data_IF_958979903233
#
_entry.id   IF_958979903233
#
_cell.length_a   1.000
_cell.length_b   1.000
_cell.length_c   1.000
_cell.angle_alpha   90.00
_cell.angle_beta   90.00
_cell.angle_gamma   90.00
#
_symmetry.space_group_name_H-M   'P 1'
#
loop_
_entity.id
_entity.type
_entity.pdbx_description
1 polymer ?
#
# COMPACT_ATOMS: atom_id res chain seq x y z
N UNK A 1 9.02 -28.26 -4.13
CA UNK A 1 10.70 -27.55 -4.45
C UNK A 1 11.34 -26.97 -3.69
N UNK A 2 10.53 -26.16 -2.99
CA UNK A 2 11.48 -24.59 -2.45
C UNK A 2 11.73 -25.71 -0.81
N UNK A 3 11.34 -26.45 -0.36
CA UNK A 3 11.49 -27.19 1.02
C UNK A 3 12.78 -27.79 0.79
N UNK A 4 13.12 -28.33 -0.31
CA UNK A 4 14.48 -29.36 -0.81
C UNK A 4 15.41 -27.90 -0.54
N UNK A 5 15.67 -27.01 -2.04
CA UNK A 5 16.19 -25.90 -1.78
C UNK A 5 16.49 -25.23 -0.61
N UNK A 6 15.93 -25.19 0.46
CA UNK A 6 16.03 -24.28 1.76
C UNK A 6 16.55 -25.14 2.72
N UNK A 7 16.40 -26.68 2.83
CA UNK A 7 16.88 -27.51 3.24
C UNK A 7 18.54 -28.18 2.89
N UNK A 8 19.15 -27.98 1.85
CA UNK A 8 20.12 -28.03 1.26
C UNK A 8 21.08 -26.86 1.26
N UNK A 9 20.32 -25.98 1.28
CA UNK A 9 21.45 -24.40 1.67
C UNK A 9 21.29 -24.66 3.36
N UNK A 10 20.18 -25.04 4.66
CA UNK A 10 20.10 -25.09 5.58
C UNK A 10 21.49 -26.21 5.89
N UNK A 11 21.69 -26.92 5.73
CA UNK A 11 22.79 -27.61 5.80
C UNK A 11 24.24 -27.23 4.97
N UNK A 12 24.36 -26.50 3.81
CA UNK A 12 25.76 -25.88 3.22
C UNK A 12 26.10 -24.55 4.42
N UNK A 13 25.20 -24.08 4.86
CA UNK A 13 25.32 -22.98 5.84
C UNK A 13 25.69 -23.44 7.22
N UNK A 14 25.47 -24.05 7.51
CA UNK A 14 25.82 -24.78 8.62
C UNK A 14 27.15 -25.47 9.16
N UNK A 15 27.46 -25.92 7.45
CA UNK A 15 28.82 -26.48 7.55
C UNK A 15 29.74 -25.10 6.95
N UNK A 16 28.92 -24.37 6.28
CA UNK A 16 30.21 -22.94 6.77
C UNK A 16 30.32 -22.84 7.91
N UNK A 17 29.35 -22.22 8.56
CA UNK A 17 28.89 -22.16 9.57
C UNK A 17 29.75 -22.45 10.86
N UNK A 18 29.85 -23.75 11.08
CA UNK A 18 30.44 -24.54 11.96
C UNK A 18 31.90 -24.17 11.64
N UNK A 19 32.51 -24.51 10.54
CA UNK A 19 33.81 -23.55 9.55
C UNK A 19 34.38 -22.26 9.98
N UNK A 20 33.47 -21.40 10.24
CA UNK A 20 33.65 -19.90 10.27
C UNK A 20 33.57 -19.91 11.93
N UNK A 21 33.16 -20.46 12.50
CA UNK A 21 32.91 -20.20 14.14
C UNK A 21 32.11 -19.17 14.53
N UNK A 22 30.93 -19.33 15.58
CA UNK A 22 30.68 -17.69 15.74
C UNK A 22 31.21 -16.66 16.23
N UNK A 23 31.88 -16.41 16.81
CA UNK A 23 32.95 -15.04 16.82
C UNK A 23 32.65 -14.39 15.31
N UNK A 24 33.21 -15.31 14.32
CA UNK A 24 33.67 -14.95 13.03
C UNK A 24 31.86 -14.43 12.61
N UNK A 25 31.09 -15.33 13.06
CA UNK A 25 29.90 -15.34 12.57
C UNK A 25 29.16 -13.60 12.96
N UNK A 26 29.29 -13.55 14.69
CA UNK A 26 28.51 -12.39 15.04
C UNK A 26 29.28 -10.85 14.30
N UNK A 27 30.76 -11.18 14.06
CA UNK A 27 31.88 -10.01 13.67
C UNK A 27 31.11 -9.16 12.36
N UNK A 28 30.78 -11.05 11.46
CA UNK A 28 30.42 -10.95 10.29
C UNK A 28 28.88 -10.05 9.85
N UNK A 29 28.24 -10.69 11.05
CA UNK A 29 27.03 -9.75 10.90
C UNK A 29 27.11 -8.35 11.27
N UNK A 30 28.03 -7.92 12.28
CA UNK A 30 28.19 -6.75 12.93
C UNK A 30 28.22 -6.05 11.69
N UNK A 31 29.62 -6.48 10.78
CA UNK A 31 30.00 -5.64 10.13
C UNK A 31 29.27 -5.40 8.77
N UNK A 32 28.04 -6.49 8.17
CA UNK A 32 27.10 -5.98 7.32
C UNK A 32 25.78 -5.36 7.55
N UNK A 33 25.56 -5.19 8.62
CA UNK A 33 24.36 -4.51 9.09
C UNK A 33 25.41 -2.86 9.34
N UNK A 34 26.22 -2.79 9.88
CA UNK A 34 27.07 -1.21 9.85
C UNK A 34 26.96 -0.96 8.72
N UNK A 35 27.95 -1.66 7.63
CA UNK A 35 28.09 -1.57 6.71
C UNK A 35 26.91 -0.84 5.41
N UNK A 36 25.42 -1.53 5.62
CA UNK A 36 24.81 -1.44 5.31
C UNK A 36 23.60 -0.20 5.65
N UNK A 37 23.54 0.26 7.25
CA UNK A 37 23.17 1.12 7.40
C UNK A 37 24.01 2.51 7.01
N UNK A 38 24.99 2.59 7.20
CA UNK A 38 25.90 3.48 6.88
C UNK A 38 25.81 4.12 5.79
N UNK A 39 25.66 2.67 4.79
CA UNK A 39 25.87 3.55 3.12
C UNK A 39 24.09 4.09 2.61
N UNK A 40 23.02 3.46 3.67
CA UNK A 40 21.27 3.80 3.45
C UNK A 40 21.61 4.74 3.85
N UNK A 41 21.89 5.48 4.87
CA UNK A 41 22.00 6.69 5.32
C UNK A 41 22.58 7.96 4.58
N UNK A 42 23.91 7.60 3.76
CA UNK A 42 24.81 8.42 3.08
C UNK A 42 24.16 8.27 1.77
N UNK A 43 23.53 6.91 1.01
CA UNK A 43 23.79 7.10 -0.43
C UNK A 43 22.61 7.70 -1.27
N UNK A 44 21.37 8.10 -0.84
CA UNK A 44 20.36 8.85 -1.58
C UNK A 44 21.09 10.14 -1.36
N UNK A 45 22.25 10.93 -0.87
CA UNK A 45 22.13 11.64 -0.46
C UNK A 45 23.61 11.99 -1.91
N UNK A 46 24.57 10.86 -1.77
CA UNK A 46 25.73 10.96 -2.80
C UNK A 46 24.96 10.82 -4.06
N UNK A 47 24.00 10.47 -4.41
CA UNK A 47 23.45 9.81 -5.60
C UNK A 47 22.70 10.82 -6.62
N UNK A 48 21.85 11.50 -5.70
CA UNK A 48 20.94 12.46 -6.21
C UNK A 48 21.54 13.55 -6.78
N UNK A 49 23.28 13.60 -6.70
CA UNK A 49 23.74 14.74 -7.65
C UNK A 49 24.52 14.20 -9.10
N UNK A 50 24.42 12.91 -9.59
CA UNK A 50 25.21 12.22 -10.19
C UNK A 50 24.31 11.50 -11.26
N UNK A 51 23.00 10.98 -10.84
CA UNK A 51 22.08 10.27 -11.81
C UNK A 51 20.57 11.09 -11.44
N UNK A 52 19.72 11.83 -12.69
CA UNK A 52 18.77 12.42 -12.99
C UNK A 52 17.32 11.32 -13.30
N UNK A 53 17.66 10.27 -13.72
CA UNK A 53 16.50 9.26 -13.78
C UNK A 53 15.99 8.19 -12.24
N UNK A 54 14.79 8.62 -11.31
CA UNK A 54 14.32 8.33 -10.58
C UNK A 54 14.56 6.41 -10.43
N UNK A 55 14.59 5.84 -11.44
CA UNK A 55 14.65 4.80 -11.71
C UNK A 55 16.06 4.07 -11.68
N UNK A 56 16.62 4.85 -12.16
CA UNK A 56 18.20 4.57 -12.01
C UNK A 56 18.98 4.50 -10.85
N UNK A 57 18.72 5.68 -10.38
CA UNK A 57 18.94 6.36 -8.74
C UNK A 57 18.38 5.37 -7.37
N UNK A 58 17.46 4.18 -7.76
CA UNK A 58 17.45 3.40 -6.87
C UNK A 58 18.12 2.16 -6.87
N UNK A 59 18.48 1.62 -8.33
CA UNK A 59 19.08 0.53 -8.73
C UNK A 59 20.49 1.11 -8.25
N UNK A 60 20.92 1.61 -8.08
CA UNK A 60 22.18 2.26 -7.89
C UNK A 60 22.33 2.59 -6.41
N UNK A 61 21.66 2.70 -5.57
CA UNK A 61 21.06 3.28 -4.29
C UNK A 61 21.01 1.93 -3.50
N UNK A 62 20.57 0.76 -4.17
CA UNK A 62 20.50 -0.73 -3.52
C UNK A 62 21.86 -1.38 -3.76
N UNK A 63 22.48 -1.21 -4.96
CA UNK A 63 23.74 -1.84 -5.28
C UNK A 63 24.97 -0.42 -4.48
N UNK A 64 25.01 0.37 -4.14
CA UNK A 64 26.00 1.04 -3.08
C UNK A 64 25.80 0.03 -1.86
N UNK A 65 24.28 0.31 -0.85
CA UNK A 65 24.34 -0.54 0.24
C UNK A 65 24.48 -1.97 0.60
N UNK A 66 24.01 -2.73 -0.90
CA UNK A 66 24.48 -3.87 -0.95
C UNK A 66 26.24 -4.35 -1.14
N UNK A 67 26.85 -3.47 -2.02
CA UNK A 67 28.29 -3.21 -1.71
C UNK A 67 28.95 -2.64 -0.42
N UNK A 68 28.72 -2.09 0.02
CA UNK A 68 29.16 -1.60 1.26
C UNK A 68 28.91 -2.10 2.53
N UNK A 69 27.58 -2.87 2.31
CA UNK A 69 26.93 -4.30 3.53
C UNK A 69 28.14 -5.58 3.37
N UNK A 70 28.27 -5.89 2.31
CA UNK A 70 29.57 -7.07 1.88
C UNK A 70 30.78 -6.36 1.98
N UNK A 71 31.44 -5.66 2.00
CA UNK A 71 32.34 -4.87 2.86
C UNK A 71 32.69 -4.90 4.06
N UNK A 72 32.05 -4.02 4.29
CA UNK A 72 31.91 -4.26 6.18
C UNK A 72 31.72 -5.82 6.66
N UNK A 73 30.99 -6.69 5.81
CA UNK A 73 31.20 -7.71 6.23
C UNK A 73 32.10 -8.48 6.59
N UNK A 74 33.11 -8.28 5.21
CA UNK A 74 34.61 -8.75 4.79
C UNK A 74 35.56 -8.81 6.00
N UNK A 75 35.30 -7.19 6.08
CA UNK A 75 36.33 -6.32 6.85
C UNK A 75 36.08 -7.14 8.21
N UNK A 76 35.01 -6.96 8.92
CA UNK A 76 34.64 -7.52 10.39
C UNK A 76 34.66 -9.09 10.39
N UNK A 77 34.69 -9.69 9.48
CA UNK A 77 35.00 -11.30 9.32
C UNK A 77 36.37 -11.11 9.78
N UNK A 78 37.40 -10.65 9.07
CA UNK A 78 38.82 -10.61 8.99
C UNK A 78 38.70 -10.05 10.47
N UNK A 79 38.56 -9.19 11.15
CA UNK A 79 38.69 -9.06 12.88
C UNK A 79 38.44 -10.29 13.51
N UNK A 80 37.23 -10.72 13.15
CA UNK A 80 36.47 -11.75 14.00
C UNK A 80 37.32 -12.57 13.91
N UNK A 81 38.49 -13.37 12.74
CA UNK A 81 38.97 -14.45 12.65
C UNK A 81 40.53 -13.68 13.88
N UNK A 82 40.89 -13.29 13.38
CA UNK A 82 41.55 -12.84 14.82
C UNK A 82 41.72 -12.56 15.96
N UNK A 83 40.10 -12.51 16.48
CA UNK A 83 39.55 -13.03 17.91
C UNK A 83 39.35 -14.43 18.23
N UNK A 84 39.11 -15.05 17.18
CA UNK A 84 38.77 -16.61 17.23
C UNK A 84 40.15 -17.56 17.51
N UNK A 85 41.43 -17.07 16.19
CA UNK A 85 42.36 -17.39 17.07
C UNK A 85 42.92 -17.69 18.20
N UNK A 86 42.47 -15.80 19.17
CA UNK A 86 43.19 -16.11 20.07
C UNK A 86 42.35 -17.25 21.45
N UNK A 87 41.26 -17.68 21.00
CA UNK A 87 40.85 -18.88 21.35
C UNK A 87 42.05 -20.12 21.42
N UNK A 88 42.57 -20.68 22.48
CA UNK A 88 42.98 -21.50 22.67
C UNK A 88 42.73 -23.01 23.29
N UNK A 89 41.13 -22.90 23.75
CA UNK A 89 40.63 -23.34 24.76
C UNK A 89 39.47 -24.91 23.56
N UNK A 90 39.77 -26.07 23.67
CA UNK A 90 39.08 -27.03 23.06
C UNK A 90 37.75 -26.68 22.56
N UNK A 91 37.52 -27.23 24.27
CA UNK A 91 36.02 -27.33 24.05
C UNK A 91 35.39 -26.07 23.68
N UNK A 92 35.94 -24.56 23.92
CA UNK A 92 35.63 -23.42 23.62
C UNK A 92 35.41 -23.31 21.64
N UNK A 93 36.58 -23.81 21.04
CA UNK A 93 36.54 -24.22 19.72
C UNK A 93 35.33 -24.86 18.85
N UNK A 94 35.36 -26.24 19.86
CA UNK A 94 33.70 -26.79 19.89
C UNK A 94 32.66 -26.03 19.58
N UNK A 95 32.34 -25.63 21.31
CA UNK A 95 31.06 -24.80 21.69
C UNK A 95 30.78 -23.23 20.61
N UNK A 96 32.07 -22.72 19.83
CA UNK A 96 32.77 -21.68 18.70
C UNK A 96 31.86 -22.61 17.22
N UNK A 97 32.62 -23.55 17.21
CA UNK A 97 32.04 -24.28 15.99
C UNK A 97 30.32 -24.47 15.70
N UNK A 98 29.87 -25.19 16.74
CA UNK A 98 28.58 -25.58 16.97
C UNK A 98 27.67 -24.46 16.93
N UNK A 99 28.06 -23.37 17.30
CA UNK A 99 27.16 -21.90 17.98
C UNK A 99 27.22 -21.43 16.42
N UNK A 100 28.75 -21.50 15.70
CA UNK A 100 28.49 -20.84 14.44
C UNK A 100 27.59 -21.33 13.26
N UNK A 101 26.99 -23.03 13.34
CA UNK A 101 26.27 -23.30 12.63
C UNK A 101 25.01 -23.09 12.81
N UNK A 102 24.58 -23.54 13.90
CA UNK A 102 23.34 -22.62 14.51
C UNK A 102 22.64 -21.20 14.26
N UNK A 103 23.93 -20.49 14.69
CA UNK A 103 23.48 -19.06 13.92
C UNK A 103 23.26 -19.05 12.86
N UNK A 104 24.12 -19.24 11.81
CA UNK A 104 23.89 -19.81 10.50
C UNK A 104 23.23 -20.40 9.69
N UNK A 105 22.33 -21.77 10.49
CA UNK A 105 21.15 -22.19 9.97
C UNK A 105 20.20 -21.29 10.22
N UNK A 106 20.11 -20.46 11.38
CA UNK A 106 18.98 -19.53 12.03
C UNK A 106 18.88 -18.41 10.86
N UNK A 107 19.85 -17.75 10.25
CA UNK A 107 19.84 -16.37 9.37
C UNK A 107 19.98 -16.76 8.20
N UNK A 108 19.94 -18.13 7.33
CA UNK A 108 19.42 -18.49 6.40
C UNK A 108 18.18 -18.37 6.71
N UNK A 109 17.37 -19.00 7.72
CA UNK A 109 15.70 -19.34 7.89
C UNK A 109 15.52 -18.13 7.69
N UNK A 110 15.53 -17.07 8.50
CA UNK A 110 15.40 -15.52 8.44
C UNK A 110 15.18 -14.78 7.46
N UNK A 111 16.62 -15.01 6.39
CA UNK A 111 16.37 -14.68 5.33
C UNK A 111 15.84 -15.11 4.35
N UNK A 112 15.27 -16.37 4.30
CA UNK A 112 14.60 -16.99 3.82
C UNK A 112 13.08 -16.71 3.74
N UNK A 113 12.94 -16.79 5.15
CA UNK A 113 11.21 -16.05 5.73
C UNK A 113 11.22 -14.74 5.15
N UNK A 114 12.12 -13.69 5.27
CA UNK A 114 12.03 -12.72 5.17
C UNK A 114 11.82 -12.39 3.69
N UNK A 115 12.52 -13.33 2.52
CA UNK A 115 12.40 -12.92 1.02
C UNK A 115 11.06 -14.14 0.62
N UNK A 116 10.68 -15.19 1.41
CA UNK A 116 9.78 -15.80 0.86
C UNK A 116 8.24 -14.64 1.46
N UNK A 117 8.34 -14.17 2.42
CA UNK A 117 6.82 -13.42 2.65
C UNK A 117 6.77 -12.16 1.95
N UNK A 118 7.64 -11.40 1.19
CA UNK A 118 8.14 -10.49 -0.16
C UNK A 118 7.23 -11.00 -1.22
N UNK A 119 8.14 -12.10 -1.88
CA UNK A 119 7.59 -12.93 -2.92
C UNK A 119 6.27 -13.90 -2.91
N UNK A 120 5.97 -14.23 -1.57
CA UNK A 120 4.79 -14.60 -1.75
C UNK A 120 3.20 -14.34 -2.44
N UNK A 121 3.45 -12.49 -1.94
CA UNK A 121 2.44 -11.44 -2.46
C UNK A 121 2.93 -11.16 -3.85
N UNK A 122 3.93 -11.80 -5.01
CA UNK A 122 4.06 -11.80 -6.59
C UNK A 122 3.36 -11.81 -7.57
N UNK A 123 3.67 -11.81 -8.56
CA UNK A 123 2.90 -11.39 -9.74
C UNK A 123 3.50 -12.66 -10.64
N UNK A 124 3.91 -13.81 -9.56
CA UNK A 124 4.81 -14.93 -10.40
C UNK A 124 3.78 -15.64 -9.79
N UNK A 125 2.56 -16.80 -10.24
CA UNK A 125 2.20 -17.75 -9.76
C UNK A 125 2.47 -18.44 -8.95
N UNK A 126 3.69 -19.17 -9.82
CA UNK A 126 4.81 -20.30 -9.60
C UNK A 126 5.16 -20.07 -8.43
N UNK A 127 5.94 -19.08 -8.37
CA UNK A 127 6.62 -18.40 -7.13
C UNK A 127 6.06 -18.33 -5.53
N UNK A 128 4.86 -17.89 -5.75
CA UNK A 128 4.03 -17.49 -5.00
C UNK A 128 3.80 -18.99 -4.57
N UNK A 129 2.92 -19.49 -5.27
CA UNK A 129 2.53 -21.30 -4.88
C UNK A 129 3.68 -21.82 -4.04
N UNK A 130 4.97 -22.06 -4.64
CA UNK A 130 5.95 -22.29 -3.73
C UNK A 130 6.03 -21.85 -2.48
N UNK A 131 6.48 -20.63 -2.29
CA UNK A 131 6.59 -19.89 -0.86
C UNK A 131 5.41 -20.60 -0.17
N UNK A 132 3.75 -20.81 -0.52
CA UNK A 132 2.80 -20.46 0.23
C UNK A 132 2.54 -22.26 0.90
N UNK A 133 3.31 -23.10 0.10
CA UNK A 133 3.33 -24.23 0.85
C UNK A 133 4.30 -25.18 1.03
N UNK A 134 5.14 -24.08 1.40
CA UNK A 134 6.44 -24.75 1.92
C UNK A 134 6.49 -24.69 3.50
N UNK A 135 6.41 -25.57 4.16
CA UNK A 135 6.33 -26.48 5.49
C UNK A 135 7.44 -25.41 6.31
N UNK A 136 8.77 -25.31 6.04
CA UNK A 136 9.90 -25.12 6.86
C UNK A 136 9.64 -23.25 6.88
N UNK A 137 9.37 -22.56 5.84
CA UNK A 137 8.67 -21.57 5.64
C UNK A 137 7.89 -20.88 6.56
N UNK A 138 6.41 -21.58 6.82
CA UNK A 138 5.20 -21.61 7.43
C UNK A 138 5.71 -22.15 8.79
N UNK A 139 6.61 -23.12 9.53
CA UNK A 139 6.91 -23.22 10.90
C UNK A 139 8.09 -21.84 11.72
N UNK A 140 8.46 -21.66 10.44
CA UNK A 140 9.51 -20.42 10.55
C UNK A 140 8.51 -19.42 11.23
N UNK A 141 7.39 -18.75 10.41
CA UNK A 141 6.58 -17.82 10.86
C UNK A 141 5.85 -17.88 11.96
N UNK A 142 5.28 -19.28 11.87
CA UNK A 142 4.59 -19.28 13.17
C UNK A 142 5.30 -19.10 14.64
N UNK A 143 6.71 -19.35 14.46
CA UNK A 143 7.62 -18.95 15.43
C UNK A 143 8.44 -17.40 15.62
N UNK A 144 8.25 -16.93 14.85
CA UNK A 144 8.56 -15.31 14.65
C UNK A 144 7.56 -14.67 15.92
N UNK A 145 8.54 -13.86 16.59
CA UNK A 145 7.95 -12.54 17.54
C UNK A 145 6.96 -12.00 16.58
N UNK A 146 5.62 -11.57 17.21
CA UNK A 146 4.71 -10.20 16.30
C UNK A 146 6.05 -8.79 15.99
N UNK A 147 6.46 -8.48 17.05
CA UNK A 147 7.63 -7.44 17.13
C UNK A 147 8.54 -7.61 15.60
N UNK A 148 8.67 -8.63 15.08
CA UNK A 148 9.45 -8.95 14.01
C UNK A 148 8.37 -8.90 12.48
N UNK A 149 7.07 -9.42 12.83
CA UNK A 149 6.01 -9.38 12.02
C UNK A 149 5.51 -8.20 11.72
N UNK A 150 5.64 -6.86 12.66
CA UNK A 150 5.21 -5.54 12.28
C UNK A 150 6.30 -4.48 12.21
N UNK A 151 7.29 -4.87 12.58
CA UNK A 151 8.60 -3.80 11.92
C UNK A 151 8.97 -4.00 10.38
N UNK A 152 8.28 -5.42 10.28
CA UNK A 152 8.31 -5.82 8.83
C UNK A 152 7.73 -5.44 8.12
N UNK A 153 6.27 -5.43 8.65
CA UNK A 153 5.04 -4.64 7.95
C UNK A 153 5.19 -3.13 7.63
N UNK A 154 5.98 -2.79 8.56
CA UNK A 154 6.37 -1.22 8.43
C UNK A 154 7.38 -0.91 7.50
N UNK A 155 8.27 -2.16 7.38
CA UNK A 155 9.18 -1.94 5.71
C UNK A 155 8.36 -1.92 4.95
N UNK A 156 8.02 -3.20 4.78
CA UNK A 156 7.12 -3.14 4.03
C UNK A 156 5.82 -1.82 3.42
N UNK A 157 5.50 -1.15 4.11
CA UNK A 157 4.56 0.16 3.74
C UNK A 157 5.81 0.89 3.40
N UNK A 158 6.66 1.43 3.73
CA UNK A 158 7.81 2.20 3.22
C UNK A 158 7.88 1.56 1.89
N UNK A 159 7.90 0.19 1.66
CA UNK A 159 8.40 0.08 0.25
C UNK A 159 7.56 0.08 -0.83
N UNK A 160 6.63 -0.92 -0.29
CA UNK A 160 5.21 -0.55 -1.04
C UNK A 160 4.44 0.48 -0.54
N UNK A 161 4.74 1.47 -0.83
CA UNK A 161 4.38 3.04 -1.35
C UNK A 161 2.82 2.72 -2.32
N UNK A 162 2.52 1.35 -2.50
CA UNK A 162 1.07 2.09 -2.80
C UNK A 162 0.10 1.94 -1.92
N UNK A 163 -0.33 2.99 -1.85
CA UNK A 163 -1.46 3.71 -1.30
C UNK A 163 -2.71 3.22 -1.11
N UNK A 164 -2.89 2.26 -0.90
CA UNK A 164 -4.21 1.92 -0.35
C UNK A 164 -4.08 1.34 0.93
N UNK A 165 -4.48 1.54 2.01
CA UNK A 165 -4.87 0.76 3.39
C UNK A 165 -5.46 -0.70 3.40
N UNK A 166 -5.03 -1.44 4.54
CA UNK A 166 -4.87 -3.07 3.94
C UNK A 166 -6.38 -3.27 4.61
N UNK A 167 -7.59 -3.25 5.06
CA UNK A 167 -8.76 -3.24 5.55
C UNK A 167 -9.38 -4.14 4.40
N UNK A 168 -9.13 -3.65 2.99
CA UNK A 168 -9.51 -4.44 1.46
C UNK A 168 -9.31 -5.60 1.04
N UNK A 169 -7.79 -6.52 2.06
CA UNK A 169 -7.47 -7.66 1.58
C UNK A 169 -8.55 -8.60 1.74
N UNK A 170 -10.00 -8.37 2.34
CA UNK A 170 -11.06 -9.31 3.08
C UNK A 170 -11.76 -8.75 1.58
N UNK A 171 -11.78 -7.97 0.85
CA UNK A 171 -13.21 -7.92 -0.02
C UNK A 171 -13.32 -8.47 -1.32
N UNK A 172 -12.34 -9.25 -1.62
CA UNK A 172 -12.12 -10.53 -2.70
C UNK A 172 -11.99 -12.08 -2.87
N UNK A 173 -13.24 -12.18 -1.69
CA UNK A 173 -13.02 -13.86 -1.40
C UNK A 173 -14.15 -14.87 -1.45
N UNK A 174 -15.05 -13.53 -2.85
CA UNK A 174 -16.29 -13.79 -3.50
C UNK A 174 -15.81 -14.51 -4.91
N UNK A 175 -16.44 -15.10 -5.72
CA UNK A 175 -16.41 -15.65 -6.16
C UNK A 175 -16.61 -14.24 -7.55
N UNK A 176 -15.38 -13.95 -8.56
CA UNK A 176 -15.42 -12.76 -9.54
C UNK A 176 -16.76 -13.34 -10.66
N UNK A 177 -17.77 -11.98 -10.25
CA UNK A 177 -18.35 -12.21 -11.70
C UNK A 177 -17.86 -11.75 -13.08
N UNK A 178 -17.60 -12.56 -14.18
CA UNK A 178 -16.87 -12.89 -15.33
C UNK A 178 -17.59 -11.84 -16.16
N UNK A 179 -17.61 -10.37 -16.41
CA UNK A 179 -18.19 -9.52 -17.00
C UNK A 179 -17.59 -9.34 -18.37
N UNK A 180 -17.62 -8.81 -19.62
CA UNK A 180 -17.14 -8.36 -21.17
C UNK A 180 -16.13 -7.06 -20.81
N UNK A 181 -15.12 -6.89 -21.36
CA UNK A 181 -14.28 -5.69 -20.74
C UNK A 181 -15.08 -4.37 -21.35
N UNK A 182 -14.93 -3.50 -20.35
CA UNK A 182 -15.58 -1.84 -20.51
C UNK A 182 -15.85 -1.11 -21.67
N UNK A 183 -16.69 -1.06 -22.55
CA UNK A 183 -16.84 -0.37 -23.32
C UNK A 183 -15.87 1.10 -23.32
N UNK A 184 -15.00 1.61 -24.10
CA UNK A 184 -14.33 2.70 -24.33
C UNK A 184 -14.87 3.94 -24.62
N UNK A 185 -15.81 3.68 -25.60
CA UNK A 185 -16.70 4.73 -26.32
C UNK A 185 -17.49 5.29 -25.29
N UNK A 186 -17.77 5.05 -24.03
CA UNK A 186 -18.43 6.06 -22.95
C UNK A 186 -17.32 6.94 -22.73
N UNK A 187 -15.87 7.13 -22.41
CA UNK A 187 -15.24 8.57 -22.30
C UNK A 187 -15.49 9.57 -23.18
N UNK A 188 -16.93 9.71 -24.47
CA UNK A 188 -16.89 10.45 -25.29
C UNK A 188 -18.20 11.29 -25.48
N UNK A 189 -19.16 10.42 -24.33
CA UNK A 189 -20.22 11.15 -24.48
C UNK A 189 -20.46 12.35 -23.58
N UNK A 190 -20.71 13.62 -24.21
CA UNK A 190 -21.13 14.41 -23.87
C UNK A 190 -21.14 15.46 -22.72
N UNK A 191 -22.53 14.23 -21.99
CA UNK A 191 -22.93 14.29 -20.32
C UNK A 191 -21.63 13.63 -20.00
N UNK A 192 -20.85 12.95 -19.71
CA UNK A 192 -19.98 12.48 -18.99
C UNK A 192 -18.79 13.93 -19.31
N UNK A 193 -17.81 14.47 -20.22
CA UNK A 193 -17.31 15.75 -20.50
C UNK A 193 -17.78 16.24 -19.81
N UNK A 194 -18.88 16.83 -19.25
CA UNK A 194 -19.72 18.26 -18.54
C UNK A 194 -19.48 17.70 -16.78
N UNK A 195 -20.48 16.51 -16.66
CA UNK A 195 -19.94 15.85 -15.81
C UNK A 195 -18.63 15.78 -14.59
N UNK A 196 -17.88 15.40 -15.46
CA UNK A 196 -16.51 15.09 -14.99
C UNK A 196 -15.73 16.80 -14.49
N UNK A 197 -16.35 17.50 -15.12
CA UNK A 197 -15.91 18.69 -14.65
C UNK A 197 -15.81 18.86 -12.60
N UNK A 198 -17.03 18.83 -12.30
CA UNK A 198 -17.52 18.38 -10.86
C UNK A 198 -16.99 17.28 -10.60
N UNK A 199 -15.53 16.98 -10.81
CA UNK A 199 -14.26 15.88 -10.16
C UNK A 199 -13.69 17.01 -10.14
N UNK A 200 -13.07 17.09 -8.57
CA UNK A 200 -11.83 17.39 -8.29
C UNK A 200 -10.60 16.67 -7.28
N UNK A 201 -9.69 17.31 -7.01
CA UNK A 201 -8.60 16.87 -6.43
C UNK A 201 -8.42 17.43 -5.08
N UNK A 202 -8.52 16.64 -4.24
CA UNK A 202 -8.50 16.98 -2.39
C UNK A 202 -6.82 17.19 -1.90
N UNK A 203 -6.36 17.85 -1.53
CA UNK A 203 -5.03 17.91 -1.12
C UNK A 203 -5.17 18.37 1.00
N UNK A 204 -4.01 18.13 1.19
CA UNK A 204 -4.48 18.16 2.64
C UNK A 204 -2.70 18.27 3.35
N UNK A 205 -2.62 18.61 4.27
CA UNK A 205 -1.22 18.38 4.96
C UNK A 205 -1.57 17.56 6.61
N UNK A 206 -0.59 16.41 6.96
CA UNK A 206 -1.10 15.53 8.07
C UNK A 206 -0.15 15.73 8.57
N UNK A 207 0.59 16.64 9.72
CA UNK A 207 1.95 16.83 10.01
C UNK A 207 2.36 15.63 11.05
N UNK A 208 1.32 14.96 11.71
CA UNK A 208 1.43 14.20 12.61
C UNK A 208 1.93 12.75 11.89
N UNK A 209 1.58 12.60 10.67
CA UNK A 209 1.77 11.53 9.51
C UNK A 209 3.26 11.44 9.12
N UNK A 210 4.05 13.10 8.83
CA UNK A 210 4.48 13.64 8.24
C UNK A 210 4.33 12.85 6.77
N UNK A 211 2.96 13.68 6.33
CA UNK A 211 2.77 12.71 4.92
C UNK A 211 1.95 14.27 4.42
N UNK A 212 2.01 14.32 3.17
CA UNK A 212 1.18 15.23 2.62
C UNK A 212 -0.12 14.01 1.96
N UNK A 213 -1.26 14.56 1.74
CA UNK A 213 -2.86 13.52 1.46
C UNK A 213 -3.04 13.80 0.25
N UNK A 214 -3.32 13.18 -0.48
CA UNK A 214 -3.38 13.39 -1.86
C UNK A 214 -5.23 12.47 -1.75
N UNK A 215 -5.95 13.03 -2.59
CA UNK A 215 -7.00 12.17 -3.52
C UNK A 215 -7.73 12.61 -4.63
N UNK A 216 -9.10 11.87 -4.57
CA UNK A 216 -10.29 12.42 -5.47
C UNK A 216 -11.12 13.18 -4.41
N UNK A 217 -12.35 13.94 -5.07
CA UNK A 217 -13.33 14.41 -4.53
C UNK A 217 -14.03 14.58 -5.68
N UNK A 218 -15.90 14.91 -5.49
CA UNK A 218 -16.71 15.42 -6.15
C UNK A 218 -17.99 16.15 -6.23
N UNK A 219 -18.02 17.39 -6.37
CA UNK A 219 -19.29 18.08 -6.22
C UNK A 219 -20.91 17.13 -5.84
N UNK A 220 -21.45 16.83 -4.86
CA UNK A 220 -22.45 16.48 -4.92
C UNK A 220 -23.69 16.87 -4.25
N UNK A 221 -23.58 18.87 -3.86
CA UNK A 221 -24.13 20.04 -3.68
C UNK A 221 -23.59 21.10 -3.71
N UNK A 222 -24.27 22.27 -3.41
CA UNK A 222 -23.52 23.73 -3.25
C UNK A 222 -22.64 23.34 -1.98
N UNK A 223 -21.55 23.91 -2.94
CA UNK A 223 -20.38 24.20 -2.24
C UNK A 223 -20.10 22.16 -1.18
N UNK A 224 -20.42 21.40 -1.72
CA UNK A 224 -19.96 20.35 -0.87
C UNK A 224 -19.62 19.10 -1.86
N UNK A 225 -18.30 18.74 -1.25
CA UNK A 225 -17.72 17.60 -1.54
C UNK A 225 -17.35 16.29 -1.03
N UNK A 226 -17.70 15.18 -1.40
CA UNK A 226 -17.46 13.70 -0.98
C UNK A 226 -16.51 13.53 -1.48
N UNK A 227 -16.15 12.91 -0.24
CA UNK A 227 -14.49 11.77 -0.27
C UNK A 227 -14.50 10.77 0.50
N UNK A 228 -12.87 10.36 0.47
CA UNK A 228 -13.06 9.25 1.54
C UNK A 228 -12.46 9.51 2.95
N UNK A 229 -12.63 8.99 3.77
CA UNK A 229 -12.16 9.48 5.24
C UNK A 229 -10.81 8.99 5.25
N UNK A 230 -10.12 8.34 4.46
CA UNK A 230 -9.46 7.77 4.55
C UNK A 230 -7.90 8.89 3.77
N UNK A 231 -8.67 9.92 2.86
CA UNK A 231 -8.13 10.63 1.68
C UNK A 231 -8.08 12.08 3.10
N UNK A 232 -8.40 12.47 4.04
CA UNK A 232 -8.32 13.52 4.57
C UNK A 232 -8.05 13.26 5.92
N UNK A 233 -7.88 12.06 6.66
CA UNK A 233 -7.25 11.16 8.11
C UNK A 233 -5.79 11.97 8.12
N UNK A 234 -6.20 12.47 9.68
CA UNK A 234 -4.82 13.26 10.11
C UNK A 234 -4.20 14.47 9.49
N UNK A 235 -5.35 15.22 8.30
CA UNK A 235 -5.24 16.55 7.92
C UNK A 235 -5.67 16.95 9.17
N UNK A 236 -4.51 17.71 9.42
CA UNK A 236 -4.82 19.33 10.57
C UNK A 236 -4.67 20.74 9.81
N UNK A 237 -3.46 20.56 8.68
CA UNK A 237 -3.83 21.88 7.80
C UNK A 237 -3.40 21.91 6.60
N UNK A 238 -3.54 23.04 5.73
CA UNK A 238 -3.67 23.12 4.32
C UNK A 238 -4.48 22.05 3.55
N UNK A 239 -5.70 21.95 4.17
CA UNK A 239 -7.03 21.29 3.49
C UNK A 239 -7.33 21.75 2.19
N UNK A 240 -7.43 21.44 1.02
CA UNK A 240 -8.05 22.28 -0.19
C UNK A 240 -8.21 22.06 -1.06
N UNK A 241 -9.44 21.91 -1.87
CA UNK A 241 -9.64 21.47 -3.33
C UNK A 241 -8.80 22.27 -4.71
N UNK A 242 -8.49 21.39 -5.31
CA UNK A 242 -7.98 21.92 -6.72
C UNK A 242 -8.76 21.45 -7.71
N UNK A 243 -9.88 21.96 -8.29
CA UNK A 243 -10.75 22.09 -9.66
C UNK A 243 -10.01 21.37 -10.73
N UNK A 244 -10.79 20.76 -11.69
CA UNK A 244 -9.95 20.53 -12.98
C UNK A 244 -9.29 21.79 -13.68
N UNK A 245 -9.68 22.81 -13.57
CA UNK A 245 -9.20 24.05 -13.97
C UNK A 245 -8.08 24.53 -13.76
N UNK A 246 -7.68 24.04 -12.31
CA UNK A 246 -6.77 24.42 -11.31
C UNK A 246 -6.84 25.78 -10.11
N UNK A 247 -8.24 25.72 -9.97
CA UNK A 247 -8.46 26.72 -9.34
C UNK A 247 -7.98 26.31 -7.99
N UNK A 248 -7.76 26.42 -6.84
CA UNK A 248 -7.61 26.19 -5.40
C UNK A 248 -8.53 26.99 -4.61
N UNK A 249 -9.15 25.95 -3.88
CA UNK A 249 -10.32 26.71 -2.63
C UNK A 249 -10.18 26.13 -1.44
N UNK A 250 -10.06 26.90 -0.02
CA UNK A 250 -10.17 26.20 0.95
C UNK A 250 -11.30 25.38 1.47
N UNK A 251 -10.60 24.39 2.06
CA UNK A 251 -11.97 23.14 2.36
C UNK A 251 -12.01 22.99 4.01
N UNK A 252 -13.03 22.97 4.61
CA UNK A 252 -13.75 22.64 6.42
C UNK A 252 -14.19 21.04 5.86
N UNK A 253 -13.34 20.02 6.86
CA UNK A 253 -14.06 19.21 6.95
C UNK A 253 -15.73 18.94 7.60
N UNK A 254 -16.47 18.72 7.47
CA UNK A 254 -17.95 19.13 7.72
C UNK A 254 -18.49 17.52 8.17
N UNK A 255 -17.55 16.95 7.74
CA UNK A 255 -18.39 15.36 8.06
C UNK A 255 -17.37 14.56 8.34
N UNK A 256 -16.88 13.39 9.03
CA UNK A 256 -15.89 12.24 8.43
C UNK A 256 -16.75 11.00 9.81
N UNK A 257 -16.73 10.03 8.56
CA UNK A 257 -17.22 8.73 8.99
C UNK A 257 -15.86 7.61 8.91
N UNK A 258 -15.35 7.13 9.92
CA UNK A 258 -14.79 5.99 9.42
C UNK A 258 -14.98 4.62 9.34
N UNK A 259 -15.84 4.63 9.68
CA UNK A 259 -16.65 3.07 9.53
C UNK A 259 -17.04 2.61 8.36
N UNK A 260 -17.43 3.95 7.25
CA UNK A 260 -18.17 3.52 5.79
C UNK A 260 -16.96 4.20 5.01
N UNK A 261 -15.71 4.96 5.71
CA UNK A 261 -14.68 5.22 4.90
C UNK A 261 -15.34 6.78 3.84
N UNK A 262 -15.92 7.61 4.53
CA UNK A 262 -16.57 8.67 4.08
C UNK A 262 -16.13 10.13 4.68
N UNK A 263 -15.87 11.37 3.97
CA UNK A 263 -15.65 12.48 4.35
C UNK A 263 -16.57 13.10 3.51
N UNK A 264 -16.99 14.59 4.02
CA UNK A 264 -17.62 15.83 3.18
C UNK A 264 -16.53 17.12 3.78
N UNK A 265 -16.90 17.92 2.91
CA UNK A 265 -15.87 19.11 2.90
C UNK A 265 -17.31 20.28 2.01
N UNK A 266 -17.22 20.93 3.15
CA UNK A 266 -17.51 22.88 2.84
C UNK A 266 -16.62 23.14 2.27
N UNK A 267 -16.42 23.97 1.00
CA UNK A 267 -15.73 24.47 0.07
C UNK A 267 -16.24 25.64 -0.45
N UNK A 268 -16.38 26.71 0.20
CA UNK A 268 -16.74 28.17 0.55
C UNK A 268 -16.76 28.56 -1.89
N UNK A 269 -17.86 28.95 -2.45
CA UNK A 269 -17.19 29.66 -3.59
C UNK A 269 -16.67 28.15 -5.01
N UNK A 270 -17.38 27.18 -4.60
CA UNK A 270 -17.01 26.43 -5.56
C UNK A 270 -18.37 26.16 -6.68
N UNK A 271 -18.17 27.03 -7.76
CA UNK A 271 -18.64 27.28 -8.66
C UNK A 271 -18.84 26.61 -9.32
N UNK A 272 -19.17 24.91 -9.46
CA UNK A 272 -19.62 23.67 -10.09
C UNK A 272 -20.77 23.08 -9.59
N UNK A 273 -21.88 22.60 -10.97
CA UNK A 273 -22.40 21.84 -10.54
C UNK A 273 -22.56 20.15 -9.99
N UNK A 274 -23.70 20.25 -9.09
CA UNK A 274 -23.56 19.22 -8.46
C UNK A 274 -23.92 18.28 -9.28
N UNK A 275 -23.08 16.61 -9.02
CA UNK A 275 -23.84 15.71 -9.69
C UNK A 275 -24.47 15.28 -8.61
N UNK A 276 -25.50 14.36 -9.16
CA UNK A 276 -26.95 13.83 -8.96
C UNK A 276 -26.54 12.06 -8.70
N UNK A 277 -26.90 11.20 -7.65
CA UNK A 277 -26.39 9.80 -7.55
C UNK A 277 -27.43 8.88 -8.52
N UNK A 278 -27.31 7.90 -9.05
CA UNK A 278 -27.91 7.13 -9.24
C UNK A 278 -27.68 5.88 -8.69
N UNK A 279 -28.87 5.08 -8.39
CA UNK A 279 -28.97 3.87 -7.45
C UNK A 279 -29.20 2.78 -8.42
N UNK A 280 -29.86 2.77 -9.45
CA UNK A 280 -29.72 1.88 -10.48
C UNK A 280 -28.57 1.00 -10.57
N UNK A 281 -27.35 1.01 -10.63
CA UNK A 281 -26.37 0.09 -11.43
C UNK A 281 -26.22 -1.02 -11.02
N UNK A 282 -26.68 -1.89 -12.50
CA UNK A 282 -26.81 -3.54 -12.26
C UNK A 282 -25.62 -4.03 -13.04
N UNK A 283 -25.41 -5.12 -12.86
CA UNK A 283 -24.32 -5.97 -13.42
C UNK A 283 -24.32 -6.06 -14.89
N UNK A 284 -23.06 -5.79 -15.76
CA UNK A 284 -23.01 -5.38 -16.96
C UNK A 284 -23.00 -3.84 -17.30
N UNK A 285 -23.54 -2.89 -16.22
CA UNK A 285 -23.56 -1.63 -16.96
C UNK A 285 -22.11 -1.04 -16.87
N UNK A 286 -22.05 -0.48 -18.05
CA UNK A 286 -20.58 0.41 -18.47
C UNK A 286 -21.20 1.88 -16.94
N UNK A 287 -19.57 1.85 -16.98
CA UNK A 287 -19.35 3.21 -15.88
C UNK A 287 -18.17 3.78 -16.30
N UNK A 288 -17.56 5.23 -15.46
CA UNK A 288 -16.35 5.34 -15.76
C UNK A 288 -15.65 5.67 -14.22
N UNK A 289 -14.35 5.47 -14.07
CA UNK A 289 -13.80 5.93 -12.38
C UNK A 289 -13.37 7.34 -13.15
N UNK A 290 -13.51 8.45 -12.56
CA UNK A 290 -13.03 9.87 -12.59
C UNK A 290 -11.95 10.53 -11.05
N UNK A 291 -11.10 10.61 -11.58
CA UNK A 291 -10.03 11.21 -10.46
C UNK A 291 -8.57 11.68 -10.65
N UNK A 292 -7.87 11.79 -9.94
CA UNK A 292 -6.55 12.44 -9.62
C UNK A 292 -5.20 11.46 -9.13
N UNK A 293 -5.23 9.94 -10.08
CA UNK A 293 -4.40 9.28 -9.89
C UNK A 293 -2.89 9.71 -9.72
N UNK A 294 -2.31 9.29 -8.10
CA UNK A 294 -0.50 9.78 -8.13
C UNK A 294 0.16 11.36 -8.23
N UNK A 295 -1.34 12.07 -7.51
CA UNK A 295 -0.92 13.43 -7.97
C UNK A 295 -0.66 13.83 -9.39
N UNK A 296 -1.67 13.25 -10.29
CA UNK A 296 -1.24 13.58 -12.08
C UNK A 296 -2.40 14.40 -12.38
N UNK A 297 -2.62 14.69 -13.61
CA UNK A 297 -3.64 15.55 -13.72
C UNK A 297 -5.29 14.51 -13.98
N UNK A 298 -6.12 15.30 -13.95
CA UNK A 298 -7.39 14.41 -14.20
C UNK A 298 -7.45 13.37 -15.21
N UNK A 299 -7.81 11.97 -15.02
CA UNK A 299 -8.06 10.87 -16.07
C UNK A 299 -9.51 10.35 -15.40
N UNK A 300 -9.97 9.58 -16.40
CA UNK A 300 -11.29 9.35 -16.27
C UNK A 300 -10.55 7.90 -17.21
N UNK A 301 -11.25 6.70 -16.84
CA UNK A 301 -10.90 4.87 -17.15
C UNK A 301 -12.23 4.71 -17.04
N UNK A 302 -12.56 3.77 -18.49
CA UNK A 302 -13.55 3.24 -18.25
C UNK A 302 -13.70 1.75 -17.43
N UNK A 303 -14.94 1.76 -16.72
CA UNK A 303 -15.34 0.71 -16.23
C UNK A 303 -16.84 0.04 -16.47
N UNK A 304 -16.54 -1.43 -15.68
CA UNK A 304 -17.91 -1.87 -15.96
C UNK A 304 -18.25 -2.64 -14.79
N UNK A 305 -19.16 -2.63 -14.53
CA UNK A 305 -20.38 -3.24 -13.09
C UNK A 305 -20.34 -5.01 -13.11
N UNK A 306 -19.47 -5.62 -12.10
CA UNK A 306 -19.36 -6.72 -12.14
C UNK A 306 -20.70 -7.07 -11.23
N UNK A 307 -20.69 -6.82 -10.00
CA UNK A 307 -22.23 -7.92 -8.77
C UNK A 307 -21.82 -6.27 -7.87
N UNK A 308 -23.28 -6.33 -7.50
CA UNK A 308 -23.59 -5.82 -5.88
C UNK A 308 -23.50 -6.64 -5.47
N UNK A 309 -22.92 -6.12 -3.68
CA UNK A 309 -22.58 -7.13 -3.05
C UNK A 309 -22.34 -6.24 -1.57
N UNK A 310 -22.61 -7.33 -0.34
CA UNK A 310 -22.55 -6.92 0.74
C UNK A 310 -21.02 -7.32 1.62
N UNK A 311 -20.21 -6.84 1.50
CA UNK A 311 -18.71 -7.37 1.82
C UNK A 311 -18.74 -6.59 3.23
N UNK A 312 -17.57 -7.81 3.86
CA UNK A 312 -17.22 -7.22 5.39
C UNK A 312 -16.15 -7.39 5.12
N UNK A 313 -15.38 -6.41 6.17
CA UNK A 313 -13.76 -5.76 6.42
C UNK A 313 -13.81 -5.10 7.29
N UNK A 314 -12.80 -4.59 8.07
CA UNK A 314 -12.15 -3.83 9.22
C UNK A 314 -12.89 -2.63 8.54
N UNK A 315 -13.33 -1.60 9.18
CA UNK A 315 -13.19 -0.10 9.56
C UNK A 315 -12.02 0.27 8.70
N UNK A 316 -11.45 1.59 8.32
CA UNK A 316 -10.50 2.28 8.20
C UNK A 316 -9.47 2.43 9.47
N UNK A 317 -9.85 2.21 10.31
CA UNK A 317 -8.79 2.04 11.73
C UNK A 317 -8.31 0.75 12.13
N UNK A 318 -9.00 -0.31 11.32
CA UNK A 318 -8.94 -1.74 11.68
C UNK A 318 -9.16 -1.42 13.19
N UNK A 319 -10.49 -1.16 13.89
CA UNK A 319 -10.79 -1.11 15.46
C UNK A 319 -12.34 -1.74 15.12
N UNK A 320 -12.62 -2.18 14.57
CA UNK A 320 -14.02 -3.21 14.40
C UNK A 320 -14.27 -3.69 12.83
N UNK A 321 -15.04 -4.61 12.95
CA UNK A 321 -15.66 -5.05 11.41
C UNK A 321 -16.76 -4.45 11.32
N UNK A 322 -16.60 -4.02 9.90
CA UNK A 322 -18.33 -3.45 9.35
C UNK A 322 -18.47 -4.24 8.17
N UNK A 323 -20.22 -3.62 8.10
CA UNK A 323 -20.46 -4.51 6.44
C UNK A 323 -20.94 -2.88 5.47
N UNK A 324 -20.96 -3.34 4.63
CA UNK A 324 -20.72 -2.50 3.64
C UNK A 324 -21.31 -2.93 2.04
N UNK A 325 -22.52 -1.93 1.54
CA UNK A 325 -22.78 -2.30 0.25
C UNK A 325 -21.63 -1.92 -0.80
N UNK A 326 -21.34 -2.51 -1.74
CA UNK A 326 -20.33 -2.49 -2.61
C UNK A 326 -20.71 -2.82 -4.19
N UNK A 327 -20.16 -2.02 -5.20
CA UNK A 327 -20.30 -2.41 -6.18
C UNK A 327 -18.51 -3.04 -6.35
N UNK A 328 -18.49 -4.27 -6.92
CA UNK A 328 -17.07 -4.80 -7.40
C UNK A 328 -16.83 -4.27 -8.85
N UNK A 329 -16.16 -3.42 -9.62
CA UNK A 329 -16.30 -2.98 -10.83
C UNK A 329 -15.13 -4.01 -12.20
N UNK A 330 -14.96 -3.85 -13.29
CA UNK A 330 -13.96 -4.10 -14.31
C UNK A 330 -13.45 -2.36 -14.08
N UNK A 331 -12.19 -2.47 -13.69
CA UNK A 331 -11.60 -0.94 -14.23
C UNK A 331 -10.23 -0.67 -13.66
N UNK A 332 -9.43 -0.38 -14.37
CA UNK A 332 -7.71 -0.15 -13.71
C UNK A 332 -8.08 0.98 -13.00
N UNK A 333 -8.42 0.75 -11.30
CA UNK A 333 -8.25 1.51 -10.05
C UNK A 333 -6.91 1.83 -9.64
N UNK A 334 -6.68 2.94 -9.50
CA UNK A 334 -5.32 3.33 -9.11
C UNK A 334 -5.09 4.78 -7.86
N UNK A 335 -4.01 4.13 -6.93
CA UNK A 335 -3.74 5.31 -5.96
C UNK A 335 -4.34 7.01 -6.06
N UNK A 336 -5.18 7.40 -5.60
CA UNK A 336 -5.38 8.75 -5.84
C UNK A 336 -6.69 8.54 -6.49
N UNK A 337 -6.89 7.60 -7.05
CA UNK A 337 -9.01 7.48 -7.68
C UNK A 337 -9.67 7.37 -6.39
N UNK A 338 -9.07 7.44 -5.33
CA UNK A 338 -10.27 7.26 -4.10
C UNK A 338 -10.79 8.57 -3.61
N UNK A 339 -11.98 8.43 -3.39
CA UNK A 339 -13.17 9.61 -3.28
C UNK A 339 -13.54 9.87 -4.39
N UNK A 340 -13.30 9.53 -5.55
CA UNK A 340 -13.65 9.98 -6.62
C UNK A 340 -14.83 8.87 -6.83
N UNK A 341 -16.02 9.79 -8.14
CA UNK A 341 -16.68 8.95 -8.48
C UNK A 341 -17.13 7.76 -9.32
N UNK A 342 -17.63 6.91 -9.06
CA UNK A 342 -17.95 5.83 -10.29
C UNK A 342 -18.82 6.45 -10.94
N UNK A 343 -18.85 6.99 -12.29
CA UNK A 343 -20.12 8.02 -12.95
C UNK A 343 -20.71 6.61 -14.15
N UNK A 344 -21.85 7.16 -14.35
CA UNK A 344 -22.73 6.34 -14.97
C UNK A 344 -22.49 7.09 -16.52
N UNK A 345 -22.45 6.49 -18.20
CA UNK A 345 -22.40 7.05 -19.24
C UNK A 345 -22.70 8.59 -19.50
N UNK A 346 -24.26 8.81 -18.58
CA UNK A 346 -25.24 10.24 -18.64
C UNK A 346 -24.26 11.22 -17.47
N UNK A 347 -23.86 10.54 -16.85
CA UNK A 347 -22.55 11.50 -16.10
C UNK A 347 -23.28 11.69 -14.76
N UNK A 348 -24.27 10.35 -14.03
CA UNK A 348 -24.70 10.32 -13.05
C UNK A 348 -23.80 9.91 -11.95
N UNK A 349 -23.92 9.72 -10.66
CA UNK A 349 -22.78 8.82 -9.67
C UNK A 349 -23.59 7.38 -8.99
N UNK A 350 -22.83 6.36 -9.68
CA UNK A 350 -23.85 5.20 -9.01
C UNK A 350 -22.67 4.79 -7.62
N UNK A 351 -21.66 5.77 -7.09
CA UNK A 351 -21.05 5.21 -5.73
C UNK A 351 -19.77 6.00 -5.70
N UNK A 352 -18.95 6.09 -4.70
CA UNK A 352 -17.92 6.26 -4.41
C UNK A 352 -17.00 5.31 -4.44
N UNK A 353 -15.33 5.45 -5.41
CA UNK A 353 -14.34 4.15 -5.45
C UNK A 353 -13.57 4.73 -3.97
N UNK A 354 -13.26 3.70 -3.28
CA UNK A 354 -12.52 3.36 -2.53
C UNK A 354 -11.82 2.43 -1.98
N UNK A 355 -11.44 1.78 -2.73
CA UNK A 355 -10.64 0.23 -2.96
C UNK A 355 -10.24 -0.05 -4.64
N UNK A 356 -8.95 -0.89 -4.37
CA UNK A 356 -8.88 -1.84 -5.59
C UNK A 356 -8.31 -2.86 -5.34
N UNK A 357 -8.25 -3.85 -5.89
CA UNK A 357 -7.89 -5.30 -5.54
C UNK A 357 -6.13 -6.03 -5.96
N UNK A 358 -5.69 -6.18 -4.54
CA UNK A 358 -4.15 -6.03 -4.89
C UNK A 358 -3.36 -7.30 -5.03
N UNK A 359 -4.79 -8.01 -5.81
CA UNK A 359 -3.91 -9.73 -6.55
C UNK A 359 -4.66 -9.85 -7.99
N UNK A 360 -5.23 -8.30 -8.64
CA UNK A 360 -5.98 -8.40 -10.23
C UNK A 360 -6.18 -6.89 -10.38
N UNK A 361 -5.40 -6.82 -11.01
CA UNK A 361 -5.40 -5.51 -11.72
C UNK A 361 -6.29 -4.67 -12.57
N UNK A 362 -7.15 -5.13 -13.02
CA UNK A 362 -8.57 -5.03 -13.23
C UNK A 362 -9.96 -5.17 -12.38
N UNK A 363 -9.66 -4.75 -11.22
CA UNK A 363 -10.42 -5.04 -10.18
C UNK A 363 -10.74 -4.09 -9.14
N UNK A 364 -11.68 -3.03 -9.15
CA UNK A 364 -11.98 -1.62 -8.21
C UNK A 364 -13.18 -1.93 -6.88
N UNK A 365 -13.29 -1.54 -6.32
CA UNK A 365 -14.42 -1.47 -5.43
C UNK A 365 -14.96 -0.12 -5.14
N UNK A 366 -16.38 0.41 -4.53
CA UNK A 366 -16.93 1.30 -5.14
C UNK A 366 -18.01 1.43 -3.50
N UNK A 367 -18.55 2.01 -3.17
CA UNK A 367 -19.04 2.04 -2.27
C UNK A 367 -20.93 2.46 -2.94
N UNK A 368 -21.91 1.77 -2.95
CA UNK A 368 -22.92 1.97 -3.29
C UNK A 368 -23.62 3.55 -3.65
N UNK A 369 -24.57 4.53 -4.21
CA UNK A 369 -24.84 5.08 -3.83
C UNK A 369 -26.10 4.87 -2.84
N UNK A 370 -26.72 3.82 -2.62
CA UNK A 370 -27.57 3.21 -1.57
C UNK A 370 -26.34 3.22 0.09
N UNK A 371 -25.10 2.93 0.08
CA UNK A 371 -24.76 2.79 0.92
C UNK A 371 -23.96 3.71 1.64
N UNK A 372 -23.90 5.01 1.03
CA UNK A 372 -23.32 6.35 1.09
C UNK A 372 -24.89 7.12 1.44
N UNK A 373 -25.95 7.12 1.19
CA UNK A 373 -26.97 7.89 1.10
C UNK A 373 -27.18 8.65 2.68
N UNK A 374 -27.05 8.29 3.90
CA UNK A 374 -27.07 8.66 5.14
C UNK A 374 -26.25 9.76 4.63
N UNK A 375 -24.83 9.61 4.89
CA UNK A 375 -23.69 10.14 4.83
C UNK A 375 -24.13 11.85 4.06
N UNK A 376 -24.29 11.77 2.33
CA UNK A 376 -24.36 12.69 1.64
C UNK A 376 -25.53 13.70 2.69
N UNK A 377 -26.87 12.94 2.60
CA UNK A 377 -27.73 13.53 3.40
C UNK A 377 -27.34 14.69 4.59
N UNK A 378 -26.58 13.54 5.82
CA UNK A 378 -26.08 14.50 6.87
C UNK A 378 -24.86 15.64 6.61
N UNK A 379 -24.29 15.11 5.31
CA UNK A 379 -23.01 16.32 4.92
C UNK A 379 -23.57 17.54 4.19
N UNK A 380 -24.76 17.47 3.33
CA UNK A 380 -25.39 18.40 2.88
C UNK A 380 -25.97 19.23 4.30
N UNK A 381 -26.39 18.80 5.15
CA UNK A 381 -26.82 19.68 6.51
C UNK A 381 -25.85 20.04 7.49
N UNK A 382 -24.67 19.60 7.22
CA UNK A 382 -23.59 19.99 8.01
C UNK A 382 -22.86 21.15 7.90
N UNK A 383 -22.44 21.81 9.05
CA UNK A 383 -21.81 23.01 8.99
C UNK A 383 -21.27 23.18 9.89
N UNK A 384 -20.75 22.59 11.01
CA UNK A 384 -19.61 22.44 12.15
C UNK A 384 -18.33 21.48 11.66
N UNK A 385 -17.21 21.88 11.88
CA UNK A 385 -15.83 21.65 11.34
C UNK A 385 -15.76 20.72 12.54
N UNK A 386 -15.50 19.33 11.82
CA UNK A 386 -15.00 18.37 12.56
C UNK A 386 -13.61 17.59 12.49
N UNK A 387 -13.09 16.85 13.80
CA UNK A 387 -11.80 16.51 12.94
C UNK A 387 -11.41 14.98 12.60
N UNK A 388 -10.21 15.54 11.81
CA UNK A 388 -10.03 14.42 10.78
C UNK A 388 -9.67 13.13 11.64
N UNK A 389 -9.66 12.87 13.07
CA UNK A 389 -9.17 12.12 13.81
C UNK A 389 -7.51 11.95 13.39
N UNK A 390 -7.22 10.70 14.11
CA UNK A 390 -5.72 10.56 13.69
C UNK A 390 -5.34 9.90 12.34
N UNK A 391 -3.73 9.68 12.30
CA UNK A 391 -3.53 8.83 11.21
C UNK A 391 -3.70 7.16 11.20
N UNK A 392 -3.98 6.68 10.46
CA UNK A 392 -3.99 5.12 10.32
C UNK A 392 -2.59 4.39 11.01
#
# INVERSE_FOLDING_TARGET
MLDVVLFVLLLLFAVTGYRQGFIVGVFSFGGFIGGGVLAALTAPDLIRDWVGDTGRQALLAIAVVFLSAALGQFLASYLGTMVRNKVTWDSARVLDAVGGAIVSGLSVLLVAWFIGSTVANSALPYVATQVRDSRILQSVDTLMPEAAHNGFSTFRRIVDQSSFPQVFSGLGTGELAEVEPPDPDVLTTQELIDSSRSVVKVLGTAPECQQRVEGTGFVYGEDRIMTNAHVVAGVTDDLRVVTREGYQLEATLVLFDPQQDLAVLDVPGLDLEPLEFDHEAAQGDDAVVAGFPRNSGFTAVPARVRARQTAQGPDFYHSQQVSREIYQVRAVVRPGNSGGPLLSPDGSVYGVVFAAATNEDETGYVLTADEIAENAQAGLAATEEVSAQVCE
#
